data_IF_899607157076
#
_entry.id   IF_899607157076
#
_cell.length_a   1.000
_cell.length_b   1.000
_cell.length_c   1.000
_cell.angle_alpha   90.00
_cell.angle_beta   90.00
_cell.angle_gamma   90.00
#
_symmetry.space_group_name_H-M   'P 1'
#
loop_
_entity.id
_entity.type
_entity.pdbx_description
1 polymer ?
#
# COMPACT_ATOMS: atom_id res chain seq x y z
N UNK A 1 12.20 8.41 5.34
CA UNK A 1 10.95 8.73 5.91
C UNK A 1 9.43 8.82 5.69
N UNK A 2 8.66 7.49 6.40
CA UNK A 2 7.54 7.48 5.53
C UNK A 2 6.33 8.79 6.12
N UNK A 3 5.48 9.17 5.56
CA UNK A 3 4.44 10.51 5.71
C UNK A 3 3.01 9.98 5.29
N UNK A 4 2.17 10.34 6.13
CA UNK A 4 0.78 10.62 6.15
C UNK A 4 0.37 11.71 6.52
N UNK A 5 -1.49 12.18 6.32
CA UNK A 5 -1.77 13.32 6.94
C UNK A 5 -3.38 12.71 7.64
N UNK A 6 -3.77 13.87 8.47
CA UNK A 6 -5.26 14.02 8.87
C UNK A 6 -5.85 15.18 9.05
N UNK A 7 -7.15 14.95 8.74
CA UNK A 7 -7.77 16.30 8.56
C UNK A 7 -9.08 16.30 9.78
N UNK A 8 -9.15 17.12 10.59
CA UNK A 8 -9.62 17.06 12.09
C UNK A 8 -11.11 17.87 11.35
N UNK A 9 -11.78 17.36 11.65
CA UNK A 9 -12.93 17.92 10.81
C UNK A 9 -14.17 18.42 12.07
N UNK A 10 -14.40 19.44 11.65
CA UNK A 10 -16.00 20.17 12.36
C UNK A 10 -16.80 20.30 11.49
N UNK A 11 -16.74 19.01 10.53
CA UNK A 11 -18.33 19.22 9.85
C UNK A 11 -19.46 18.99 10.22
N UNK A 12 -20.58 19.56 9.78
CA UNK A 12 -22.22 19.24 10.47
C UNK A 12 -22.83 18.90 9.90
N UNK A 13 -21.95 19.20 7.96
CA UNK A 13 -23.21 18.23 6.83
C UNK A 13 -22.10 17.64 6.51
N UNK A 14 -22.73 16.74 5.52
CA UNK A 14 -22.10 16.07 4.29
C UNK A 14 -21.32 16.77 3.62
N UNK A 15 -21.86 18.07 3.18
CA UNK A 15 -21.31 19.52 2.09
C UNK A 15 -20.13 19.78 2.84
N UNK A 16 -20.01 20.37 3.68
CA UNK A 16 -19.05 20.47 4.60
C UNK A 16 -17.67 19.90 4.88
N UNK A 17 -18.21 18.76 5.01
CA UNK A 17 -17.35 17.16 5.21
C UNK A 17 -16.24 17.05 3.91
N UNK A 18 -17.27 17.52 2.78
CA UNK A 18 -16.77 17.37 1.11
C UNK A 18 -15.81 18.79 1.00
N UNK A 19 -16.49 19.86 1.36
CA UNK A 19 -15.58 20.95 1.23
C UNK A 19 -13.85 21.01 2.22
N UNK A 20 -14.42 20.55 3.38
CA UNK A 20 -13.43 20.05 4.57
C UNK A 20 -12.32 18.75 3.19
N UNK A 21 -12.50 18.18 2.82
CA UNK A 21 -11.87 17.09 1.89
C UNK A 21 -11.62 18.19 0.79
N UNK A 22 -11.83 18.87 0.18
CA UNK A 22 -11.29 19.37 -0.89
C UNK A 22 -10.57 20.49 -0.55
N UNK A 23 -10.38 21.35 0.49
CA UNK A 23 -9.13 22.21 1.28
C UNK A 23 -8.18 21.22 1.32
N UNK A 24 -8.44 20.09 2.42
CA UNK A 24 -7.51 19.27 3.00
C UNK A 24 -6.38 19.02 1.82
N UNK A 25 -7.26 17.81 0.63
CA UNK A 25 -6.85 17.44 -0.95
C UNK A 25 -5.73 18.96 -1.04
N UNK A 26 -6.67 20.36 -1.24
CA UNK A 26 -5.79 21.14 -1.52
C UNK A 26 -4.42 21.59 -1.15
N UNK A 27 -4.60 21.64 0.26
CA UNK A 27 -3.15 21.73 1.37
C UNK A 27 -2.00 21.05 0.92
N UNK A 28 -2.49 19.30 0.43
CA UNK A 28 -1.98 18.16 -0.06
C UNK A 28 -1.27 18.13 -0.97
N UNK A 29 -1.65 19.12 -2.22
CA UNK A 29 -1.65 18.79 -3.87
C UNK A 29 -0.06 18.98 -4.40
N UNK A 30 0.63 20.11 -3.39
CA UNK A 30 2.22 20.20 -3.61
C UNK A 30 3.41 19.45 -3.32
N UNK A 31 2.36 18.72 -2.59
CA UNK A 31 3.18 17.33 -1.90
C UNK A 31 3.44 15.49 -2.22
N UNK A 32 2.18 15.28 -3.48
CA UNK A 32 1.97 14.28 -4.25
C UNK A 32 3.42 13.91 -4.68
N UNK A 33 3.42 12.58 -4.83
CA UNK A 33 4.46 11.85 -4.72
C UNK A 33 5.30 11.36 -3.07
N UNK A 34 5.04 12.16 -2.01
CA UNK A 34 5.80 12.29 -0.88
C UNK A 34 4.89 11.38 0.26
N UNK A 35 4.01 11.39 0.31
CA UNK A 35 3.05 10.99 1.42
C UNK A 35 2.54 9.09 0.52
N UNK A 36 3.23 8.58 1.64
CA UNK A 36 3.03 7.08 1.33
C UNK A 36 2.30 6.57 2.69
N UNK A 37 1.67 6.68 3.66
CA UNK A 37 0.12 6.75 4.45
C UNK A 37 -0.65 7.34 3.62
N UNK A 38 -2.19 6.99 4.23
CA UNK A 38 -3.59 7.36 3.88
C UNK A 38 -3.25 8.79 4.33
N UNK A 39 -4.84 9.67 4.23
CA UNK A 39 -5.36 10.82 4.71
C UNK A 39 -6.13 10.52 5.17
N UNK A 40 -6.19 10.66 6.95
CA UNK A 40 -7.05 10.04 7.46
C UNK A 40 -8.04 11.38 8.31
N UNK A 41 -9.68 10.95 7.50
CA UNK A 41 -10.73 11.81 8.36
C UNK A 41 -10.48 11.56 9.91
N UNK A 42 -10.95 12.52 10.47
CA UNK A 42 -10.09 12.79 12.26
C UNK A 42 -11.62 13.06 13.19
N UNK A 43 -12.26 12.48 13.59
CA UNK A 43 -13.81 13.20 14.01
C UNK A 43 -13.85 12.70 15.81
N UNK A 44 -13.19 13.52 16.18
CA UNK A 44 -13.81 13.33 17.83
C UNK A 44 -14.35 14.28 18.73
N UNK A 45 -14.61 13.90 20.08
CA UNK A 45 -15.12 14.48 20.81
C UNK A 45 -15.50 16.14 20.73
N UNK A 46 -14.89 16.98 20.45
CA UNK A 46 -14.85 18.15 20.07
C UNK A 46 -15.69 18.80 18.38
N UNK A 47 -15.50 17.94 17.52
CA UNK A 47 -16.44 17.66 16.93
C UNK A 47 -17.51 17.66 17.25
N UNK A 48 -18.14 16.42 17.49
CA UNK A 48 -19.04 16.57 18.68
C UNK A 48 -19.82 17.84 19.17
N UNK A 49 -18.79 18.14 19.90
CA UNK A 49 -19.30 19.80 21.00
C UNK A 49 -19.51 20.91 20.22
N UNK A 50 -18.19 21.15 19.31
CA UNK A 50 -18.85 21.89 17.88
C UNK A 50 -20.34 22.05 17.50
N UNK A 51 -21.00 20.30 16.91
CA UNK A 51 -21.97 20.17 15.85
C UNK A 51 -22.94 20.95 16.72
N UNK A 52 -23.30 20.27 18.33
CA UNK A 52 -24.08 20.85 19.27
C UNK A 52 -23.86 22.00 19.18
N UNK A 53 -23.07 22.64 19.16
CA UNK A 53 -22.91 24.10 19.87
C UNK A 53 -23.16 25.02 18.58
N UNK A 54 -23.38 24.57 16.83
CA UNK A 54 -23.85 24.74 15.94
C UNK A 54 -25.43 24.53 15.70
N UNK A 55 -26.11 23.77 16.60
CA UNK A 55 -27.52 23.01 16.92
C UNK A 55 -28.02 22.08 16.46
N UNK A 56 -26.63 21.39 16.17
CA UNK A 56 -26.80 20.18 14.68
C UNK A 56 -26.47 18.87 16.28
N UNK A 57 -27.46 18.00 15.85
CA UNK A 57 -27.00 16.26 16.88
C UNK A 57 -26.43 15.77 16.15
N UNK A 58 -25.14 15.23 16.43
CA UNK A 58 -24.67 14.00 15.79
C UNK A 58 -25.19 12.77 15.50
N UNK A 59 -25.87 12.82 14.95
CA UNK A 59 -26.43 11.23 14.91
C UNK A 59 -25.19 10.65 14.43
N UNK A 60 -25.57 8.65 14.41
CA UNK A 60 -24.82 7.93 13.94
C UNK A 60 -25.22 7.54 12.30
N UNK A 61 -26.11 8.15 11.74
CA UNK A 61 -26.06 8.23 10.49
C UNK A 61 -25.50 9.94 9.75
N UNK A 62 -25.42 10.57 10.90
CA UNK A 62 -24.52 12.16 10.56
C UNK A 62 -23.28 11.56 10.19
N UNK A 63 -22.65 10.97 11.20
CA UNK A 63 -20.87 10.89 11.37
C UNK A 63 -20.83 9.89 10.29
N UNK A 64 -21.27 8.63 10.28
CA UNK A 64 -21.48 7.82 9.02
C UNK A 64 -21.24 8.54 7.72
N UNK A 65 -22.26 9.37 7.51
CA UNK A 65 -22.09 10.03 6.03
C UNK A 65 -21.31 11.43 6.12
N UNK A 66 -20.61 11.76 7.10
CA UNK A 66 -19.65 13.09 7.44
C UNK A 66 -18.25 11.93 6.71
N UNK A 67 -18.14 11.00 7.13
CA UNK A 67 -16.92 10.36 7.04
C UNK A 67 -16.96 9.89 5.53
N UNK A 68 -18.16 9.04 4.90
CA UNK A 68 -17.99 8.82 3.52
C UNK A 68 -17.67 10.12 2.51
N UNK A 69 -18.68 11.27 3.22
CA UNK A 69 -18.60 12.25 2.20
C UNK A 69 -16.97 12.59 2.00
N UNK A 70 -16.47 13.06 3.14
CA UNK A 70 -15.18 13.21 3.50
C UNK A 70 -13.99 12.37 2.38
N UNK A 71 -14.19 11.31 2.58
CA UNK A 71 -13.25 9.42 1.88
C UNK A 71 -13.66 10.37 0.69
N UNK A 72 -14.81 10.05 0.65
CA UNK A 72 -14.99 9.40 -1.17
C UNK A 72 -14.57 11.11 -2.18
N UNK A 73 -14.55 12.19 -1.54
CA UNK A 73 -14.47 13.39 -2.54
C UNK A 73 -12.44 13.59 -1.93
N UNK A 74 -11.73 12.85 -1.31
CA UNK A 74 -10.13 12.43 -0.86
C UNK A 74 -9.75 11.32 -2.22
N UNK A 75 -10.83 10.35 -1.92
CA UNK A 75 -10.19 8.96 -2.64
C UNK A 75 -10.21 10.00 -4.48
N UNK A 76 -11.44 10.60 -4.66
CA UNK A 76 -11.92 10.68 -5.99
C UNK A 76 -10.79 12.08 -6.40
N UNK A 77 -9.94 12.42 -5.44
CA UNK A 77 -8.85 13.60 -6.09
C UNK A 77 -7.13 12.61 -6.08
N UNK A 78 -7.24 11.03 -6.20
CA UNK A 78 -6.34 10.09 -6.19
C UNK A 78 -5.68 10.27 -4.75
N UNK A 79 -6.12 10.14 -3.46
CA UNK A 79 -5.29 10.14 -1.90
C UNK A 79 -6.16 9.09 -2.07
N UNK A 80 -5.33 8.34 -1.36
CA UNK A 80 -5.97 7.13 -0.36
C UNK A 80 -6.27 7.48 0.77
N UNK A 81 -7.58 6.86 1.38
CA UNK A 81 -8.71 7.90 2.47
C UNK A 81 -8.50 6.62 3.46
N UNK A 82 -8.60 7.37 5.00
CA UNK A 82 -8.75 6.76 6.15
C UNK A 82 -10.04 7.54 6.76
N UNK A 83 -9.89 6.43 7.50
CA UNK A 83 -10.67 6.98 9.35
C UNK A 83 -10.08 6.87 10.48
N UNK A 84 -10.01 7.62 11.05
CA UNK A 84 -9.36 7.85 12.54
C UNK A 84 -10.80 7.36 13.55
N UNK A 85 -10.23 6.33 14.66
CA UNK A 85 -11.61 6.29 15.27
C UNK A 85 -10.61 5.67 16.59
N UNK A 86 -11.59 5.77 18.08
CA UNK A 86 -11.25 4.90 18.93
C UNK A 86 -12.12 3.93 19.23
N UNK A 87 -12.25 3.15 20.83
CA UNK A 87 -12.72 2.18 20.63
C UNK A 87 -14.34 2.49 21.59
N UNK A 88 -14.40 4.02 21.60
CA UNK A 88 -15.97 4.33 22.39
C UNK A 88 -16.44 4.44 20.86
N UNK A 89 -16.01 5.15 20.08
CA UNK A 89 -16.54 5.84 19.10
C UNK A 89 -16.98 4.52 18.05
N UNK A 90 -16.01 3.15 18.15
CA UNK A 90 -17.00 2.01 17.56
C UNK A 90 -17.65 1.45 17.96
N UNK A 91 -17.61 1.43 19.26
CA UNK A 91 -18.97 0.67 19.85
C UNK A 91 -20.28 1.56 20.35
N UNK A 92 -20.14 2.84 20.18
CA UNK A 92 -21.69 3.67 20.69
C UNK A 92 -21.67 4.37 18.96
N UNK A 93 -20.50 5.10 18.17
CA UNK A 93 -20.73 6.02 17.66
C UNK A 93 -21.25 5.65 16.05
N UNK A 94 -20.77 5.05 15.57
CA UNK A 94 -20.48 4.74 14.29
C UNK A 94 -20.73 2.76 13.77
N UNK A 95 -21.54 2.75 12.84
CA UNK A 95 -21.17 0.98 12.92
C UNK A 95 -20.00 0.93 11.59
N UNK A 96 -18.69 0.01 12.30
CA UNK A 96 -17.21 -0.41 11.80
C UNK A 96 -17.80 -0.88 10.47
N UNK A 97 -18.70 -1.93 9.87
CA UNK A 97 -19.43 -2.08 8.67
C UNK A 97 -19.24 -1.35 7.69
N UNK A 98 -19.88 -0.13 7.66
CA UNK A 98 -19.42 1.28 7.11
C UNK A 98 -18.17 1.65 7.03
N UNK A 99 -17.82 1.85 7.78
CA UNK A 99 -16.21 2.84 7.89
C UNK A 99 -15.02 1.69 7.15
N UNK A 100 -15.11 -0.20 7.29
CA UNK A 100 -14.44 -0.99 6.04
C UNK A 100 -13.88 -0.63 4.86
N UNK A 101 -14.82 0.25 4.38
CA UNK A 101 -14.73 0.46 3.03
C UNK A 101 -13.53 1.53 3.09
N UNK A 102 -12.88 2.29 3.66
CA UNK A 102 -11.68 2.60 3.88
C UNK A 102 -10.57 2.52 5.35
N UNK A 103 -9.09 2.98 4.72
CA UNK A 103 -8.25 2.36 6.31
C UNK A 103 -8.54 2.91 7.26
N UNK A 104 -8.71 1.86 8.70
CA UNK A 104 -9.02 1.94 10.23
C UNK A 104 -7.68 2.61 10.36
N UNK A 105 -7.53 3.66 10.93
CA UNK A 105 -6.72 4.17 12.05
C UNK A 105 -7.31 3.80 13.37
N UNK A 106 -7.25 3.01 14.68
CA UNK A 106 -7.79 2.64 15.62
C UNK A 106 -6.78 3.17 16.93
N UNK A 107 -7.34 4.51 17.58
CA UNK A 107 -7.36 4.56 18.93
C UNK A 107 -7.71 3.41 20.00
N UNK A 108 -6.72 2.56 20.38
CA UNK A 108 -6.47 1.63 21.45
C UNK A 108 -5.36 1.63 22.34
N UNK A 109 -4.94 2.14 23.43
CA UNK A 109 -3.61 2.30 24.01
C UNK A 109 -3.84 0.71 25.24
N UNK A 110 -4.63 -0.71 24.73
CA UNK A 110 -4.74 -1.54 25.61
C UNK A 110 -4.41 -2.79 24.92
N UNK A 111 -3.00 -3.30 24.80
CA UNK A 111 -2.51 -4.61 23.83
C UNK A 111 -2.97 -4.24 22.57
N UNK A 112 -3.54 -5.84 22.14
CA UNK A 112 -3.23 -5.43 20.67
C UNK A 112 -4.79 -4.94 19.95
N UNK A 113 -4.93 -4.39 18.87
CA UNK A 113 -6.31 -3.86 18.65
C UNK A 113 -7.73 -4.38 18.64
N UNK A 114 -8.71 -4.25 19.37
CA UNK A 114 -9.93 -4.79 19.46
C UNK A 114 -10.32 -5.06 17.87
N UNK A 115 -10.53 -4.27 16.88
CA UNK A 115 -11.06 -4.28 15.55
C UNK A 115 -9.82 -4.50 14.81
N UNK A 116 -10.00 -5.24 13.41
CA UNK A 116 -8.67 -5.43 12.63
C UNK A 116 -8.86 -3.90 12.02
N UNK A 117 -7.54 -3.22 12.09
CA UNK A 117 -7.36 -2.06 11.33
C UNK A 117 -5.68 -1.66 10.91
N UNK A 118 -5.60 -0.93 9.98
CA UNK A 118 -4.16 -0.50 9.26
C UNK A 118 -3.26 -0.14 9.85
N UNK A 119 -3.28 0.76 11.02
CA UNK A 119 -2.59 1.37 11.86
C UNK A 119 -3.28 1.61 13.50
N UNK A 120 -2.31 1.26 14.40
CA UNK A 120 -3.26 1.20 15.71
C UNK A 120 -2.26 2.38 16.93
N UNK A 121 -3.01 3.26 17.33
CA UNK A 121 -2.04 4.20 17.86
C UNK A 121 -2.49 3.85 19.25
N UNK A 122 -1.33 3.23 19.88
CA UNK A 122 -0.98 2.64 20.63
C UNK A 122 -0.92 3.18 22.34
N UNK A 123 -0.58 4.75 21.81
CA UNK A 123 -0.40 5.50 23.18
C UNK A 123 -0.18 6.95 23.21
N UNK A 124 -0.78 7.89 23.81
CA UNK A 124 -0.78 9.66 23.29
C UNK A 124 0.43 10.14 24.40
N UNK A 125 1.14 9.40 25.32
CA UNK A 125 2.17 9.78 26.13
C UNK A 125 3.68 9.20 26.03
N UNK A 126 4.02 8.77 24.76
CA UNK A 126 4.93 8.32 24.04
C UNK A 126 6.04 9.21 24.14
N UNK A 127 7.77 9.10 24.02
CA UNK A 127 9.01 10.19 23.87
C UNK A 127 9.29 9.25 22.72
N UNK A 128 9.73 10.52 21.95
CA UNK A 128 10.34 10.21 20.51
C UNK A 128 11.78 11.09 20.37
N UNK A 129 12.74 10.78 20.07
CA UNK A 129 14.10 11.27 20.04
C UNK A 129 14.03 12.53 19.17
N UNK A 130 14.19 13.88 19.65
CA UNK A 130 13.78 15.13 18.48
C UNK A 130 12.34 15.74 18.83
N UNK A 131 11.40 14.77 19.35
CA UNK A 131 10.21 15.59 20.08
C UNK A 131 10.22 16.09 21.24
N UNK A 132 9.83 17.00 21.31
CA UNK A 132 9.56 17.85 22.78
C UNK A 132 7.88 17.48 23.29
N UNK A 133 7.98 17.32 24.50
CA UNK A 133 6.60 16.65 25.29
C UNK A 133 6.19 15.43 24.70
N UNK A 134 5.08 15.07 24.99
CA UNK A 134 4.20 13.35 24.59
C UNK A 134 3.85 13.58 23.34
N UNK A 135 4.15 12.45 22.98
CA UNK A 135 3.80 11.92 21.48
C UNK A 135 2.89 11.13 21.55
N UNK A 136 2.03 11.13 20.38
CA UNK A 136 1.43 9.84 20.13
C UNK A 136 2.09 8.44 19.35
N UNK A 137 2.36 7.30 19.97
CA UNK A 137 3.28 6.07 19.36
C UNK A 137 1.75 5.25 18.62
N UNK A 138 2.19 4.98 17.36
CA UNK A 138 1.60 3.95 16.61
C UNK A 138 2.28 2.96 15.93
N UNK A 139 1.64 1.89 15.17
CA UNK A 139 2.38 0.20 15.19
C UNK A 139 1.31 0.56 13.57
N UNK A 140 1.85 0.34 12.68
CA UNK A 140 1.04 -0.14 11.02
C UNK A 140 1.64 -1.48 11.28
N UNK A 141 0.07 -2.21 10.58
CA UNK A 141 0.01 -3.40 10.54
C UNK A 141 0.45 -3.93 8.94
N UNK A 142 -0.31 -2.81 7.99
CA UNK A 142 -0.64 -2.33 6.72
C UNK A 142 1.14 -1.83 6.03
N UNK A 143 2.04 -2.14 5.19
CA UNK A 143 2.79 -1.70 4.19
C UNK A 143 2.36 -0.76 3.03
N UNK A 144 1.80 0.46 3.97
CA UNK A 144 1.31 1.55 3.19
C UNK A 144 1.67 2.11 2.50
N UNK A 145 2.89 2.25 2.81
CA UNK A 145 4.45 2.64 1.32
C UNK A 145 4.38 1.56 0.38
N UNK A 146 4.24 -0.05 0.77
CA UNK A 146 3.98 -0.85 -0.78
C UNK A 146 2.41 -0.48 -1.43
N UNK A 147 1.50 -0.29 -0.32
CA UNK A 147 -0.05 -0.71 -1.25
C UNK A 147 -0.24 1.00 -1.49
N UNK A 148 -0.11 1.96 -1.45
CA UNK A 148 0.12 3.09 -2.03
C UNK A 148 0.98 3.13 -3.37
N UNK A 149 2.08 2.80 -3.27
CA UNK A 149 2.66 2.93 -4.56
C UNK A 149 2.09 1.97 -5.76
N UNK A 150 1.69 0.89 -5.66
CA UNK A 150 1.59 -0.30 -6.12
C UNK A 150 0.11 0.23 -7.11
N UNK A 151 -0.75 0.68 -6.12
CA UNK A 151 -2.10 1.33 -6.49
C UNK A 151 -2.36 2.48 -7.28
N UNK A 152 -0.91 3.08 -6.86
CA UNK A 152 -1.58 4.21 -7.84
C UNK A 152 -2.31 5.31 -7.31
N UNK A 153 -1.90 5.43 -6.06
CA UNK A 153 -2.47 6.28 -4.86
C UNK A 153 -1.59 7.57 -4.75
N UNK A 154 -2.12 8.95 -3.95
CA UNK A 154 -1.25 9.67 -3.58
C UNK A 154 -0.50 10.41 -4.61
N UNK A 155 -0.44 10.40 -5.65
CA UNK A 155 0.24 10.94 -6.75
C UNK A 155 1.49 10.32 -7.28
N UNK A 156 1.48 8.92 -6.33
CA UNK A 156 2.56 7.90 -7.10
C UNK A 156 1.35 7.37 -8.34
N UNK A 157 2.27 7.25 -9.89
CA UNK A 157 1.83 6.67 -10.72
C UNK A 157 1.49 4.89 -10.33
N UNK A 158 0.33 3.98 -10.50
CA UNK A 158 0.40 2.77 -10.28
C UNK A 158 1.95 2.47 -10.57
N UNK A 159 2.61 1.80 -9.96
CA UNK A 159 3.12 0.57 -10.36
C UNK A 159 2.48 0.21 -11.51
N UNK A 160 2.86 0.55 -12.94
CA UNK A 160 2.36 0.16 -14.38
C UNK A 160 2.49 -1.21 -14.04
N UNK A 161 1.53 -2.40 -14.70
CA UNK A 161 2.19 -3.17 -14.70
C UNK A 161 3.14 -3.41 -15.17
N UNK A 162 4.31 -3.77 -14.54
CA UNK A 162 5.77 -2.49 -15.28
C UNK A 162 6.06 -3.67 -16.47
N UNK A 163 6.16 -2.83 -17.58
CA UNK A 163 6.84 -3.55 -18.74
C UNK A 163 7.98 -3.69 -18.59
N UNK A 164 8.71 -4.45 -17.58
CA UNK A 164 9.82 -5.59 -17.96
C UNK A 164 9.68 -6.12 -19.03
N UNK A 165 10.59 -5.46 -20.00
CA UNK A 165 10.92 -6.20 -21.39
C UNK A 165 12.04 -7.05 -20.86
N UNK A 166 12.12 -8.31 -21.24
CA UNK A 166 13.07 -8.98 -20.98
C UNK A 166 13.80 -9.06 -22.71
N UNK A 167 14.91 -9.02 -22.57
CA UNK A 167 15.43 -9.37 -24.08
C UNK A 167 15.69 -10.59 -24.88
N UNK A 168 14.80 -11.68 -23.88
CA UNK A 168 13.82 -12.71 -24.76
C UNK A 168 12.65 -12.45 -24.59
N UNK A 169 11.79 -13.14 -25.53
CA UNK A 169 10.30 -12.58 -25.41
C UNK A 169 9.84 -14.22 -25.58
N UNK A 170 10.55 -15.54 -24.42
CA UNK A 170 10.50 -17.03 -24.84
C UNK A 170 8.79 -17.41 -23.92
N UNK A 171 7.78 -17.57 -24.13
CA UNK A 171 7.09 -18.62 -23.67
C UNK A 171 7.15 -20.12 -23.34
N UNK A 172 6.14 -20.63 -23.00
CA UNK A 172 6.31 -21.95 -22.70
C UNK A 172 6.68 -22.94 -24.18
N UNK A 173 5.56 -21.98 -25.07
CA UNK A 173 6.30 -23.43 -26.34
C UNK A 173 7.19 -23.02 -26.90
N UNK A 174 8.17 -22.20 -26.49
CA UNK A 174 9.51 -21.74 -27.09
C UNK A 174 10.40 -20.90 -25.76
N UNK A 175 10.67 -22.21 -24.76
CA UNK A 175 11.65 -21.48 -24.21
C UNK A 175 13.27 -20.91 -24.20
N UNK A 176 13.61 -20.45 -23.10
CA UNK A 176 15.01 -20.47 -23.31
C UNK A 176 15.87 -21.65 -22.86
N UNK A 177 16.34 -22.18 -24.07
CA UNK A 177 17.12 -23.18 -23.39
C UNK A 177 18.45 -23.17 -23.21
N UNK A 178 18.88 -23.82 -21.94
CA UNK A 178 20.12 -23.38 -21.30
C UNK A 178 20.81 -24.72 -20.95
N UNK A 179 21.85 -25.20 -21.54
CA UNK A 179 22.72 -26.82 -21.24
C UNK A 179 23.35 -26.77 -19.33
N UNK A 180 23.20 -27.71 -18.94
CA UNK A 180 23.32 -27.95 -17.56
C UNK A 180 24.38 -27.21 -16.61
N UNK A 181 25.52 -27.26 -17.89
CA UNK A 181 26.78 -26.65 -17.26
C UNK A 181 27.10 -25.38 -17.57
N UNK A 182 25.81 -24.48 -18.39
CA UNK A 182 25.99 -23.16 -18.77
C UNK A 182 25.32 -22.15 -18.06
N UNK A 183 24.91 -20.73 -18.57
CA UNK A 183 24.51 -19.88 -17.78
C UNK A 183 23.44 -18.57 -19.35
N UNK A 184 22.20 -18.52 -18.74
CA UNK A 184 22.10 -17.34 -19.55
C UNK A 184 22.25 -16.00 -18.94
N UNK A 185 22.39 -15.14 -19.54
CA UNK A 185 22.34 -13.21 -19.06
C UNK A 185 20.87 -12.57 -19.68
N UNK A 186 20.10 -12.55 -18.73
CA UNK A 186 19.13 -11.74 -19.22
C UNK A 186 19.24 -10.42 -18.61
N UNK A 187 18.54 -9.55 -19.74
CA UNK A 187 18.50 -8.20 -19.59
C UNK A 187 17.03 -7.97 -19.36
N UNK A 188 16.41 -7.25 -18.42
CA UNK A 188 14.99 -6.34 -17.74
C UNK A 188 15.02 -5.42 -18.25
N UNK A 189 14.64 -4.82 -18.92
CA UNK A 189 14.63 -3.15 -18.93
C UNK A 189 13.27 -2.67 -18.31
N UNK A 190 13.32 -1.63 -17.53
CA UNK A 190 12.50 -1.77 -16.62
C UNK A 190 12.59 -0.69 -15.47
N UNK A 191 11.96 -0.89 -14.10
CA UNK A 191 12.14 -0.20 -12.75
C UNK A 191 13.16 -1.58 -12.43
N UNK A 192 13.68 -1.04 -11.54
CA UNK A 192 14.52 -2.20 -10.40
C UNK A 192 13.80 -2.94 -10.11
N UNK A 193 14.22 -4.60 -11.04
CA UNK A 193 13.64 -5.73 -10.47
C UNK A 193 14.34 -7.08 -9.48
N UNK A 194 13.61 -7.81 -8.70
CA UNK A 194 13.64 -8.70 -8.24
C UNK A 194 13.17 -10.16 -9.00
N UNK A 195 14.05 -10.97 -9.55
CA UNK A 195 13.38 -12.35 -9.82
C UNK A 195 13.57 -13.48 -9.30
N UNK A 196 12.28 -14.14 -8.99
CA UNK A 196 11.75 -15.32 -8.51
C UNK A 196 11.71 -16.52 -9.59
N UNK A 197 12.12 -17.87 -9.53
CA UNK A 197 11.94 -18.89 -10.14
C UNK A 197 10.85 -19.51 -9.98
N UNK A 198 10.01 -19.90 -10.75
CA UNK A 198 8.83 -20.50 -10.08
C UNK A 198 9.11 -22.20 -9.95
N UNK A 199 8.01 -22.85 -9.55
CA UNK A 199 7.80 -24.42 -9.71
C UNK A 199 8.14 -25.31 -10.48
N UNK A 200 9.44 -26.21 -10.91
CA UNK A 200 9.14 -26.73 -12.27
C UNK A 200 8.34 -28.22 -12.12
N UNK A 201 6.91 -27.98 -12.26
CA UNK A 201 6.22 -29.57 -12.18
C UNK A 201 6.30 -30.16 -10.68
N UNK A 202 6.04 -29.18 -9.83
CA UNK A 202 6.15 -29.60 -8.25
C UNK A 202 7.34 -30.07 -7.76
N UNK A 203 8.37 -29.94 -8.39
CA UNK A 203 9.86 -30.49 -7.90
C UNK A 203 10.48 -28.93 -7.71
N UNK A 204 11.76 -28.79 -6.94
CA UNK A 204 12.25 -28.27 -6.35
C UNK A 204 12.84 -27.03 -7.66
N UNK A 205 13.04 -25.78 -7.23
CA UNK A 205 13.58 -24.74 -8.19
C UNK A 205 14.40 -25.43 -9.29
N UNK A 206 14.17 -25.11 -10.65
CA UNK A 206 15.08 -25.79 -11.65
C UNK A 206 16.40 -24.70 -11.67
N UNK A 207 16.11 -23.35 -11.38
CA UNK A 207 16.96 -22.29 -12.00
C UNK A 207 17.37 -21.58 -10.75
N UNK A 208 18.47 -21.00 -10.39
CA UNK A 208 19.14 -20.14 -9.20
C UNK A 208 19.15 -18.68 -10.52
N UNK A 209 18.71 -17.76 -9.98
CA UNK A 209 18.61 -16.52 -10.10
C UNK A 209 19.69 -15.47 -9.52
N UNK A 210 20.95 -15.07 -10.46
CA UNK A 210 21.54 -14.12 -9.38
C UNK A 210 21.78 -12.84 -10.15
N UNK A 211 21.37 -12.02 -9.13
CA UNK A 211 21.49 -10.44 -9.79
C UNK A 211 23.19 -10.12 -10.35
N UNK A 212 23.11 -9.62 -11.10
CA UNK A 212 24.92 -9.28 -12.16
C UNK A 212 24.99 -7.24 -11.66
N UNK A 213 24.33 -6.48 -11.90
CA UNK A 213 24.15 -5.08 -12.48
C UNK A 213 23.07 -4.77 -12.78
N UNK A 214 23.17 -3.40 -12.59
CA UNK A 214 21.89 -2.66 -13.14
C UNK A 214 22.93 -1.86 -13.92
N UNK A 215 22.32 -1.33 -15.40
CA UNK A 215 23.24 -0.48 -16.17
C UNK A 215 21.93 0.09 -16.85
N UNK A 216 22.07 1.69 -16.62
CA UNK A 216 21.17 2.54 -17.19
C UNK A 216 19.49 2.32 -16.17
N UNK A 217 18.27 2.00 -17.46
CA UNK A 217 17.33 1.73 -17.09
C UNK A 217 16.63 0.38 -17.37
N UNK A 218 18.33 -0.75 -16.69
CA UNK A 218 18.03 -2.52 -17.23
C UNK A 218 18.71 -3.04 -16.16
N UNK A 219 17.85 -4.61 -15.82
CA UNK A 219 19.02 -5.15 -14.66
C UNK A 219 19.29 -6.26 -14.96
N UNK A 220 20.16 -6.67 -15.10
CA UNK A 220 21.21 -7.93 -15.88
C UNK A 220 20.86 -8.74 -14.30
N UNK A 221 20.87 -10.18 -15.14
CA UNK A 221 20.41 -11.11 -14.09
C UNK A 221 20.89 -12.51 -14.57
N UNK A 222 21.64 -13.53 -14.48
CA UNK A 222 22.42 -14.93 -14.44
C UNK A 222 21.35 -15.67 -14.07
N UNK A 223 20.93 -16.66 -14.99
CA UNK A 223 19.59 -17.79 -15.16
C UNK A 223 20.78 -18.96 -14.75
N UNK A 224 20.56 -19.81 -14.24
CA UNK A 224 21.82 -20.77 -14.27
C UNK A 224 20.88 -22.13 -13.27
N UNK A 225 21.13 -23.06 -14.19
CA UNK A 225 20.18 -24.28 -13.81
C UNK A 225 21.00 -25.43 -12.77
N UNK A 226 19.98 -25.19 -11.45
CA UNK A 226 20.61 -26.08 -11.05
C UNK A 226 19.62 -27.48 -10.67
N UNK A 227 18.64 -27.55 -11.27
CA UNK A 227 17.78 -28.83 -11.86
C UNK A 227 18.30 -29.85 -12.43
N UNK A 228 17.06 -30.99 -12.94
CA UNK A 228 17.39 -32.52 -13.59
C UNK A 228 17.13 -31.49 -14.73
N UNK A 229 17.96 -32.10 -16.37
CA UNK A 229 17.78 -31.80 -17.10
C UNK A 229 16.05 -32.38 -18.22
N UNK A 230 15.77 -31.44 -18.69
CA UNK A 230 13.91 -30.86 -19.17
C UNK A 230 13.37 -30.67 -18.63
N UNK A 231 13.69 -30.17 -16.99
CA UNK A 231 12.75 -28.98 -16.32
C UNK A 231 12.72 -28.13 -16.81
N UNK A 232 11.50 -27.11 -16.87
CA UNK A 232 11.14 -26.11 -17.31
C UNK A 232 10.89 -25.01 -16.01
N UNK A 233 10.82 -24.18 -16.27
CA UNK A 233 10.07 -23.47 -15.32
C UNK A 233 10.14 -21.70 -16.06
N UNK A 234 8.51 -20.74 -15.66
CA UNK A 234 8.86 -19.09 -15.78
C UNK A 234 9.84 -18.88 -14.43
N UNK A 235 10.04 -17.25 -15.09
CA UNK A 235 10.80 -16.95 -14.30
C UNK A 235 9.74 -15.19 -14.07
N UNK A 236 9.52 -14.72 -12.71
CA UNK A 236 8.56 -13.54 -12.64
C UNK A 236 9.19 -12.59 -11.18
N UNK A 237 8.53 -11.34 -11.47
CA UNK A 237 9.15 -10.62 -10.47
C UNK A 237 8.80 -10.76 -8.66
N UNK A 238 9.49 -10.99 -8.17
CA UNK A 238 9.70 -11.00 -6.77
C UNK A 238 8.52 -10.02 -5.87
N UNK A 239 7.92 -8.83 -6.35
CA UNK A 239 6.96 -8.48 -5.79
C UNK A 239 5.70 -8.81 -6.29
N UNK A 240 5.24 -10.27 -6.73
CA UNK A 240 4.18 -10.81 -7.92
C UNK A 240 4.15 -10.22 -9.19
N UNK A 241 3.17 -10.82 -10.03
CA UNK A 241 3.26 -10.10 -11.34
C UNK A 241 2.92 -11.19 -12.52
N UNK A 242 2.58 -10.59 -13.37
CA UNK A 242 3.22 -11.46 -14.55
C UNK A 242 4.57 -12.15 -15.11
N UNK A 243 4.52 -13.38 -15.64
CA UNK A 243 6.19 -14.13 -16.05
C UNK A 243 6.60 -13.42 -17.03
N UNK A 244 7.75 -12.98 -17.05
CA UNK A 244 8.73 -12.77 -17.71
C UNK A 244 9.39 -13.24 -18.93
N UNK A 245 9.62 -14.35 -18.36
CA UNK A 245 10.17 -15.65 -19.62
C UNK A 245 9.57 -17.50 -19.01
N UNK A 246 10.22 -17.57 -19.38
CA UNK A 246 10.22 -19.67 -19.44
C UNK A 246 11.81 -19.93 -19.41
N UNK A 247 12.30 -20.65 -19.01
CA UNK A 247 13.69 -21.15 -19.28
C UNK A 247 13.61 -22.60 -19.49
N UNK A 248 14.44 -23.22 -20.05
CA UNK A 248 14.29 -25.27 -19.70
C UNK A 248 15.85 -25.78 -20.06
N UNK A 249 16.23 -26.81 -18.79
CA UNK A 249 17.05 -27.18 -19.27
C UNK A 249 17.48 -28.29 -20.24
N UNK A 250 18.65 -28.01 -20.89
CA UNK A 250 18.80 -29.15 -22.20
C UNK A 250 18.61 -30.67 -21.47
N UNK A 251 17.82 -31.15 -22.52
CA UNK A 251 17.98 -32.67 -22.08
C UNK A 251 18.77 -33.58 -22.56
#
# INVERSE_FOLDING_TARGET
MHVGAYWFSYATSPEEARQEAQVCAQVLEPYKGKFDFPVYFDYEYDSEEYSKNQGVTPTQALRESLAQAFCEEIESRGWRAGVYTNNDYLKNRWRLDVLKQWEIWLADYTGGPDVACGMQQTSSTGSVNGISGNVDMNIAFVDYPSLIRNEGWNGFTTAAAENWISDTTNGPENPVIIAPDALYTVKITGQDIGLVCGESGGKPAAFRLVRCRRDGNATLWHVIPVGDPGQEAGIYPAGGGDRIFVARIAG
#
